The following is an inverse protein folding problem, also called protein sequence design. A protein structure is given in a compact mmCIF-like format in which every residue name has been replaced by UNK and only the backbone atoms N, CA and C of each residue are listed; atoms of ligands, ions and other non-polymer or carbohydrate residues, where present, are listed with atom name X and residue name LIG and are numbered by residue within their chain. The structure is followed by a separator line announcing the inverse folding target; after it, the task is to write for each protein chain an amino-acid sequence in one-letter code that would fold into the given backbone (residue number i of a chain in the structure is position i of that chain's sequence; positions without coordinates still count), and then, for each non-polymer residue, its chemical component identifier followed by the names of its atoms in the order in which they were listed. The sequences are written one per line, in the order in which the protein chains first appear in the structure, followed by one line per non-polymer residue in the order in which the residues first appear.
data_IF_516053134408
#
_entry.id   IF_516053134408
#
_cell.length_a   1.000
_cell.length_b   1.000
_cell.length_c   1.000
_cell.angle_alpha   90.00
_cell.angle_beta   90.00
_cell.angle_gamma   90.00
#
_symmetry.space_group_name_H-M   'P 1'
#
loop_
_entity.id
_entity.type
_entity.pdbx_description
1 polymer ?
#
# COMPACT_ATOMS: atom_id res chain seq x y z
N UNK A 1 6.88 -6.07 -12.09
CA UNK A 1 5.60 -7.04 -12.00
C UNK A 1 4.76 -6.83 -13.14
N UNK A 2 3.70 -5.43 -13.02
CA UNK A 2 2.55 -5.39 -13.96
C UNK A 2 3.47 -5.65 -15.80
N UNK A 3 4.25 -5.00 -15.86
CA UNK A 3 5.06 -5.22 -17.14
C UNK A 3 5.02 -6.87 -17.83
N UNK A 4 5.50 -7.49 -16.80
CA UNK A 4 5.55 -9.07 -17.15
C UNK A 4 4.26 -9.31 -17.20
N UNK A 5 3.55 -9.12 -15.53
CA UNK A 5 1.76 -10.02 -15.94
C UNK A 5 1.16 -9.27 -17.64
N UNK A 6 1.68 -8.48 -18.11
CA UNK A 6 0.88 -8.05 -19.38
C UNK A 6 1.43 -8.97 -20.22
N UNK A 7 2.77 -9.30 -20.54
CA UNK A 7 3.29 -10.02 -21.12
C UNK A 7 3.53 -11.45 -21.23
N UNK A 8 3.01 -11.92 -19.94
CA UNK A 8 2.36 -13.00 -19.73
C UNK A 8 0.28 -13.07 -20.05
N UNK A 9 0.13 -12.17 -20.43
CA UNK A 9 -1.58 -11.89 -20.44
C UNK A 9 -2.47 -12.27 -19.55
N UNK A 10 -2.05 -11.95 -18.05
CA UNK A 10 -2.43 -11.95 -17.17
C UNK A 10 -3.01 -10.66 -16.59
N UNK A 11 -2.60 -9.54 -17.27
CA UNK A 11 -3.60 -8.58 -17.32
C UNK A 11 -3.54 -8.07 -18.83
N UNK A 12 -4.66 -7.70 -19.10
CA UNK A 12 -4.65 -7.46 -20.80
C UNK A 12 -4.37 -5.73 -20.91
N UNK A 13 -4.31 -5.13 -21.94
CA UNK A 13 -4.22 -3.54 -22.36
C UNK A 13 -5.64 -2.93 -22.01
N UNK A 14 -6.42 -3.26 -22.06
CA UNK A 14 -7.51 -2.54 -21.70
C UNK A 14 -7.54 -2.25 -20.37
N UNK A 15 -6.89 -3.04 -19.57
CA UNK A 15 -7.04 -3.28 -18.14
C UNK A 15 -5.79 -1.94 -17.79
N UNK A 16 -5.04 -1.91 -18.52
CA UNK A 16 -3.99 -0.48 -18.23
C UNK A 16 -4.53 0.62 -18.87
N UNK A 17 -4.87 0.54 -19.86
CA UNK A 17 -5.73 1.99 -20.73
C UNK A 17 -6.64 2.64 -19.96
N UNK A 18 -7.66 1.14 -19.13
CA UNK A 18 -8.69 2.16 -18.14
C UNK A 18 -8.11 2.72 -16.89
N UNK A 19 -7.06 1.86 -16.60
CA UNK A 19 -6.59 2.46 -15.11
C UNK A 19 -5.78 3.48 -15.31
N UNK A 20 -4.94 3.97 -16.78
CA UNK A 20 -4.53 5.00 -16.94
C UNK A 20 -5.11 6.05 -17.26
N UNK A 21 -6.29 5.88 -17.69
CA UNK A 21 -7.98 6.86 -17.89
C UNK A 21 -8.42 7.30 -16.81
N UNK A 22 -8.23 6.29 -15.64
CA UNK A 22 -8.89 6.49 -14.43
C UNK A 22 -7.72 7.25 -13.95
N UNK A 23 -6.76 7.28 -13.68
CA UNK A 23 -5.73 7.98 -12.98
C UNK A 23 -5.87 9.38 -12.90
N UNK A 24 -5.42 9.85 -15.08
CA UNK A 24 -5.57 11.14 -15.21
C UNK A 24 -6.64 11.83 -14.83
N UNK A 25 -7.49 11.19 -14.29
CA UNK A 25 -8.83 12.22 -13.84
C UNK A 25 -8.52 12.44 -12.25
N UNK A 26 -8.11 12.05 -11.20
CA UNK A 26 -7.49 12.07 -10.10
C UNK A 26 -6.79 13.28 -9.56
N UNK A 27 -7.57 13.88 -8.89
CA UNK A 27 -6.95 15.22 -8.43
C UNK A 27 -7.02 14.96 -6.86
N UNK A 28 -7.39 14.48 -5.94
CA UNK A 28 -7.28 14.22 -5.02
C UNK A 28 -6.18 13.09 -4.21
N UNK A 29 -5.62 13.33 -3.08
CA UNK A 29 -4.22 12.39 -3.10
C UNK A 29 -4.27 12.49 -1.55
N UNK A 30 -3.93 11.03 -0.89
CA UNK A 30 -4.23 11.23 0.27
C UNK A 30 -3.19 11.66 1.49
N UNK A 31 -2.18 11.56 0.81
CA UNK A 31 -1.08 12.91 1.77
C UNK A 31 -1.95 14.67 1.60
N UNK A 32 -2.68 15.05 1.03
CA UNK A 32 -3.41 15.95 0.78
C UNK A 32 -5.02 16.25 1.81
N UNK A 33 -5.06 15.09 2.00
CA UNK A 33 -6.54 14.59 2.52
C UNK A 33 -6.67 14.30 4.22
N UNK A 34 -5.21 13.49 4.35
CA UNK A 34 -5.40 13.42 5.70
C UNK A 34 -3.63 13.63 6.10
N UNK A 35 -3.91 13.80 7.87
CA UNK A 35 -3.39 14.61 7.86
C UNK A 35 -2.80 13.80 9.33
N UNK A 36 -1.61 13.87 10.07
CA UNK A 36 -1.30 13.79 11.25
C UNK A 36 -1.82 14.70 12.50
N UNK A 37 -2.66 14.32 13.25
CA UNK A 37 -3.48 15.12 14.17
C UNK A 37 -2.74 14.95 15.77
N UNK A 38 -2.25 16.15 16.23
CA UNK A 38 -2.72 16.39 17.86
C UNK A 38 -3.01 17.16 18.95
N UNK A 39 -3.98 16.39 19.81
CA UNK A 39 -5.06 17.05 20.59
C UNK A 39 -4.22 17.92 21.46
N UNK A 40 -5.08 19.12 22.01
CA UNK A 40 -4.99 19.78 22.78
C UNK A 40 -4.19 19.00 24.19
N UNK A 41 -2.98 19.75 24.85
CA UNK A 41 -2.80 19.30 26.22
C UNK A 41 -3.57 19.24 27.25
N UNK A 42 -3.40 18.22 28.00
CA UNK A 42 -4.39 17.66 29.75
C UNK A 42 -3.60 17.78 30.53
N UNK A 43 -4.30 17.80 31.30
CA UNK A 43 -3.48 17.75 33.42
C UNK A 43 -3.94 16.62 33.41
N UNK A 44 -2.87 15.52 33.73
CA UNK A 44 -2.75 14.05 33.60
C UNK A 44 -1.94 13.48 35.09
N UNK A 45 -2.22 12.72 36.50
CA UNK A 45 -1.49 12.66 36.92
C UNK A 45 -1.23 10.81 36.68
N UNK A 46 0.25 10.70 36.73
CA UNK A 46 0.71 9.46 36.79
C UNK A 46 1.43 8.88 37.56
N UNK A 47 1.57 8.11 38.69
CA UNK A 47 2.49 7.74 40.00
C UNK A 47 2.64 8.87 40.86
N UNK A 48 1.34 9.58 41.05
CA UNK A 48 1.66 10.88 42.08
C UNK A 48 2.56 11.94 41.58
N UNK A 49 2.76 12.25 39.85
CA UNK A 49 3.29 13.28 39.50
C UNK A 49 2.43 13.82 38.40
N UNK A 50 2.29 15.23 38.58
CA UNK A 50 1.69 16.09 37.19
C UNK A 50 2.63 16.12 35.79
N UNK A 51 1.79 15.33 35.01
CA UNK A 51 1.88 15.75 33.47
C UNK A 51 1.16 16.25 32.51
N UNK A 52 1.34 16.85 31.13
CA UNK A 52 0.75 17.34 30.07
C UNK A 52 0.38 16.01 29.29
N UNK A 53 -0.29 15.14 29.33
CA UNK A 53 -1.16 14.32 28.17
C UNK A 53 -1.50 15.01 27.07
N UNK A 54 -0.64 14.70 25.59
CA UNK A 54 -1.81 14.82 24.35
C UNK A 54 -1.47 13.66 23.91
N UNK A 55 -2.53 13.39 22.87
CA UNK A 55 -2.65 11.79 22.13
C UNK A 55 -2.31 12.74 20.47
N UNK A 56 -0.88 12.45 19.94
CA UNK A 56 -0.79 11.58 18.37
C UNK A 56 -1.63 10.52 17.34
N UNK A 57 -2.68 11.14 16.53
CA UNK A 57 -3.39 10.38 16.17
C UNK A 57 -2.42 10.39 14.36
N UNK A 58 -2.61 8.88 14.14
CA UNK A 58 -2.35 8.52 12.68
C UNK A 58 -3.23 8.23 11.67
N UNK A 59 -3.25 8.71 10.64
CA UNK A 59 -4.51 7.92 10.04
C UNK A 59 -3.85 6.99 9.26
N UNK A 60 -4.54 5.58 9.40
CA UNK A 60 -4.27 4.35 8.39
C UNK A 60 -5.79 4.01 7.64
N UNK A 61 -5.43 3.84 6.26
CA UNK A 61 -6.67 3.26 5.23
C UNK A 61 -6.23 2.06 5.08
N UNK A 62 -7.26 1.50 5.00
CA UNK A 62 -7.27 0.03 4.53
C UNK A 62 -7.95 -0.09 3.56
N UNK A 63 -7.21 -0.97 2.58
CA UNK A 63 -8.14 -1.73 1.23
C UNK A 63 -7.94 -3.01 1.42
N UNK A 64 -9.07 -4.07 1.45
CA UNK A 64 -9.42 -5.43 1.24
C UNK A 64 -9.43 -5.65 -0.26
N UNK A 65 -8.53 -6.73 -0.50
CA UNK A 65 -8.76 -7.20 -1.89
C UNK A 65 -9.96 -8.52 -1.86
N UNK A 66 -9.83 -9.21 -1.12
CA UNK A 66 -10.67 -10.61 -0.28
C UNK A 66 -10.35 -10.48 1.21
N UNK A 67 -10.71 -11.99 1.39
CA UNK A 67 -10.17 -12.30 2.97
C UNK A 67 -9.57 -12.58 3.77
N UNK A 68 -8.14 -12.58 2.59
CA UNK A 68 -6.91 -12.90 2.71
C UNK A 68 -5.75 -11.99 2.47
N UNK A 69 -6.02 -10.66 1.25
CA UNK A 69 -5.27 -10.06 1.03
C UNK A 69 -6.03 -8.37 0.78
N UNK A 70 -4.77 -7.58 1.65
CA UNK A 70 -5.29 -6.55 2.00
C UNK A 70 -4.10 -5.37 1.96
N UNK A 71 -4.25 -4.07 1.71
CA UNK A 71 -3.50 -3.07 1.36
C UNK A 71 -3.50 -2.04 2.65
N UNK A 72 -2.65 -1.80 3.34
CA UNK A 72 -2.73 -0.57 4.19
C UNK A 72 -1.69 0.75 3.89
N UNK A 73 -2.76 1.67 3.97
CA UNK A 73 -1.84 3.03 3.91
C UNK A 73 -1.49 3.24 5.15
N UNK A 74 -0.73 3.69 5.84
CA UNK A 74 -0.21 4.62 6.74
C UNK A 74 0.37 5.75 6.36
N UNK A 75 -0.20 7.14 7.33
CA UNK A 75 0.74 8.34 6.99
C UNK A 75 1.39 8.29 8.34
N UNK A 76 3.25 8.69 8.02
CA UNK A 76 3.68 8.83 9.12
C UNK A 76 4.69 10.42 8.48
N UNK A 77 5.32 11.13 9.71
CA UNK A 77 6.36 11.71 9.41
C UNK A 77 7.56 11.44 8.52
N UNK A 78 7.89 12.29 7.18
CA UNK A 78 8.82 11.76 6.81
C UNK A 78 10.30 11.57 7.94
N UNK A 79 11.15 10.27 7.66
CA UNK A 79 12.40 10.56 8.25
C UNK A 79 13.30 11.86 7.72
N UNK A 80 13.63 12.53 8.68
CA UNK A 80 14.54 13.45 8.27
C UNK A 80 13.42 14.86 6.94
N UNK A 81 12.14 14.86 6.94
CA UNK A 81 11.77 15.61 6.41
C UNK A 81 10.62 16.65 7.42
N UNK A 82 10.01 17.68 6.67
CA UNK A 82 9.34 18.03 7.49
C UNK A 82 8.12 17.87 7.40
N UNK A 83 7.54 17.21 6.42
CA UNK A 83 6.22 16.81 5.59
C UNK A 83 6.03 15.38 6.36
N UNK A 84 5.00 14.74 6.27
CA UNK A 84 4.03 13.29 5.82
C UNK A 84 4.36 13.05 4.70
N UNK A 85 4.15 11.65 4.81
CA UNK A 85 4.27 10.84 3.85
C UNK A 85 3.17 9.68 3.92
N UNK A 86 3.03 8.94 2.93
CA UNK A 86 1.59 7.63 2.83
C UNK A 86 2.42 6.38 2.40
N UNK A 87 2.88 5.58 3.46
CA UNK A 87 3.02 4.28 2.82
C UNK A 87 2.09 3.31 2.79
N UNK A 88 2.47 2.83 1.69
CA UNK A 88 1.80 1.65 1.20
C UNK A 88 2.36 0.04 1.49
N UNK A 89 1.55 -0.74 2.37
CA UNK A 89 2.10 -2.05 2.86
C UNK A 89 0.69 -2.98 2.27
N UNK A 90 1.69 -4.10 1.48
CA UNK A 90 0.57 -5.27 0.96
C UNK A 90 0.71 -6.14 2.56
N UNK A 91 -0.42 -6.65 2.50
CA UNK A 91 -0.74 -7.69 3.69
C UNK A 91 -0.99 -8.83 3.12
N UNK A 92 -0.92 -10.00 3.30
CA UNK A 92 -1.73 -11.04 2.64
C UNK A 92 -1.33 -12.24 3.78
N UNK A 93 -2.78 -13.36 3.86
CA UNK A 93 -2.21 -14.50 4.88
C UNK A 93 -1.24 -15.50 4.72
N UNK A 94 -0.49 -16.05 5.43
CA UNK A 94 0.90 -17.10 5.20
C UNK A 94 0.41 -18.02 4.65
N UNK A 95 -0.57 -18.03 4.49
CA UNK A 95 -1.26 -19.42 3.60
C UNK A 95 -1.80 -19.49 1.99
N UNK A 96 -1.16 -17.88 1.68
CA UNK A 96 -0.89 -17.74 0.32
C UNK A 96 0.89 -17.69 -0.61
N UNK A 97 1.33 -18.37 0.46
CA UNK A 97 2.50 -18.44 0.28
C UNK A 97 2.75 -20.04 0.15
N UNK A 98 3.77 -20.17 -0.99
CA UNK A 98 3.77 -21.43 -1.30
C UNK A 98 5.45 -21.55 -1.28
N UNK A 99 5.85 -23.23 -0.20
CA UNK A 99 6.84 -23.41 0.20
C UNK A 99 7.20 -25.01 -0.34
N UNK A 100 8.62 -25.50 0.00
CA UNK A 100 8.27 -27.21 0.07
C UNK A 100 7.45 -27.97 1.28
N UNK A 101 7.38 -27.29 2.20
CA UNK A 101 6.59 -28.06 3.10
C UNK A 101 5.94 -26.59 3.66
N UNK A 102 4.18 -26.61 4.27
CA UNK A 102 3.29 -25.53 4.35
C UNK A 102 4.13 -24.94 5.82
N UNK A 103 3.63 -23.60 5.50
CA UNK A 103 4.50 -22.71 7.14
C UNK A 103 3.90 -22.91 8.00
N UNK A 104 2.11 -23.16 7.78
CA UNK A 104 1.16 -23.42 9.13
C UNK A 104 1.90 -24.31 9.71
N UNK A 105 1.75 -23.71 11.23
CA UNK A 105 2.44 -24.32 12.57
C UNK A 105 3.09 -25.09 12.51
N UNK A 106 4.70 -24.50 11.91
CA UNK A 106 5.81 -24.33 12.49
C UNK A 106 6.75 -23.32 12.17
N UNK A 107 8.04 -23.18 12.44
CA UNK A 107 9.34 -22.27 12.47
C UNK A 107 9.68 -22.11 10.69
N UNK A 108 10.08 -21.11 10.35
CA UNK A 108 10.36 -21.28 9.13
C UNK A 108 12.11 -21.48 9.37
N UNK A 109 12.41 -22.12 8.18
CA UNK A 109 13.85 -22.29 8.88
C UNK A 109 15.03 -20.99 8.53
N UNK A 110 16.40 -20.93 8.75
CA UNK A 110 17.23 -20.20 8.28
C UNK A 110 17.24 -20.11 6.76
N UNK A 111 17.29 -18.70 7.02
CA UNK A 111 17.07 -18.18 5.49
C UNK A 111 16.33 -19.35 4.12
N UNK A 112 15.13 -19.24 4.85
CA UNK A 112 13.63 -19.67 4.36
C UNK A 112 13.35 -19.23 2.84
N UNK A 113 12.53 -19.26 2.02
CA UNK A 113 11.82 -18.32 1.06
C UNK A 113 11.03 -19.44 0.77
N UNK A 114 9.66 -18.47 0.31
CA UNK A 114 8.51 -18.46 0.38
C UNK A 114 7.78 -17.64 -1.12
N UNK A 115 7.00 -18.35 -1.79
CA UNK A 115 6.77 -17.55 -3.40
C UNK A 115 5.06 -16.93 -2.91
N UNK A 116 4.77 -16.08 -3.28
CA UNK A 116 3.31 -15.46 -4.00
C UNK A 116 3.53 -16.10 -5.02
N UNK A 117 2.74 -16.67 -5.45
CA UNK A 117 2.28 -16.51 -6.93
C UNK A 117 1.60 -15.86 -7.42
N UNK A 118 1.83 -15.23 -8.48
CA UNK A 118 0.65 -14.03 -9.70
C UNK A 118 0.26 -14.95 -10.78
N UNK A 119 -0.94 -14.92 -10.65
CA UNK A 119 -1.98 -15.79 -11.29
C UNK A 119 -3.28 -14.70 -12.05
N UNK A 120 -3.69 -15.52 -13.06
CA UNK A 120 -4.45 -14.82 -13.94
C UNK A 120 -5.95 -14.06 -12.89
N UNK A 121 -6.14 -14.78 -11.95
CA UNK A 121 -7.38 -14.62 -10.96
C UNK A 121 -6.77 -13.15 -9.98
N UNK A 122 -5.96 -13.31 -9.37
CA UNK A 122 -5.02 -12.32 -8.74
C UNK A 122 -4.51 -10.94 -8.84
N UNK A 123 -3.62 -11.25 -10.62
CA UNK A 123 -3.23 -10.33 -10.85
C UNK A 123 -3.74 -8.73 -11.43
N UNK A 124 -4.84 -9.17 -11.29
CA UNK A 124 -5.86 -7.18 -10.81
C UNK A 124 -6.15 -6.85 -9.83
N UNK A 125 -5.47 -7.48 -8.82
CA UNK A 125 -5.13 -7.17 -7.37
C UNK A 125 -3.63 -6.21 -7.52
N UNK A 126 -2.84 -6.49 -8.14
CA UNK A 126 -1.42 -6.13 -8.13
C UNK A 126 -1.87 -4.56 -9.41
N UNK A 127 -2.81 -4.13 -10.32
CA UNK A 127 -2.81 -3.47 -10.67
C UNK A 127 -3.83 -2.47 -10.04
N UNK A 128 -4.56 -2.80 -9.10
CA UNK A 128 -5.45 -2.24 -8.36
C UNK A 128 -4.61 -1.69 -6.89
N UNK A 129 -3.59 -1.83 -6.33
CA UNK A 129 -2.20 -1.68 -5.67
C UNK A 129 -1.55 -0.37 -6.34
N UNK A 130 -1.33 -0.81 -7.81
CA UNK A 130 -0.76 0.48 -8.78
C UNK A 130 -1.52 1.46 -8.54
N UNK A 131 -3.06 1.13 -8.30
CA UNK A 131 -4.00 2.61 -8.79
C UNK A 131 -3.76 3.38 -7.54
N UNK A 132 -4.13 2.50 -6.13
CA UNK A 132 -3.73 3.14 -4.68
C UNK A 132 -2.21 3.61 -4.40
N UNK A 133 -1.26 3.50 -5.04
CA UNK A 133 -0.09 3.88 -5.27
C UNK A 133 -0.39 5.63 -5.88
N UNK A 134 -0.79 5.17 -7.09
CA UNK A 134 -0.94 6.75 -7.71
C UNK A 134 -1.81 7.59 -7.11
N UNK A 135 -2.33 7.24 -6.09
CA UNK A 135 -3.67 8.10 -4.99
C UNK A 135 -2.37 8.32 -3.97
N UNK A 136 -1.45 8.07 -3.44
CA UNK A 136 -0.99 8.53 -2.62
C UNK A 136 0.04 9.98 -2.57
N UNK A 137 0.34 10.17 -3.51
CA UNK A 137 0.69 11.40 -3.28
C UNK A 137 0.53 12.17 -4.98
N UNK A 138 0.46 13.41 -5.20
CA UNK A 138 1.15 14.11 -6.65
C UNK A 138 2.40 14.02 -7.44
N UNK A 139 3.50 13.48 -6.24
CA UNK A 139 4.80 12.35 -7.03
C UNK A 139 4.26 11.15 -7.18
N UNK A 140 3.63 10.58 -6.45
CA UNK A 140 3.34 9.29 -7.14
C UNK A 140 2.79 8.93 -7.84
N UNK A 141 1.54 10.29 -8.29
CA UNK A 141 0.52 10.33 -9.27
C UNK A 141 1.53 10.15 -10.75
N UNK A 142 2.51 11.08 -10.65
CA UNK A 142 2.97 11.70 -12.01
C UNK A 142 3.94 10.30 -12.09
N UNK A 143 4.22 9.27 -10.94
CA UNK A 143 5.30 8.43 -11.51
C UNK A 143 4.57 7.10 -11.68
N UNK A 144 3.39 6.67 -11.05
CA UNK A 144 2.54 6.09 -12.11
C UNK A 144 1.94 5.89 -13.45
N UNK A 145 1.52 7.31 -13.97
CA UNK A 145 1.25 8.05 -15.19
C UNK A 145 2.24 7.30 -16.45
N UNK A 146 3.54 7.83 -15.45
CA UNK A 146 4.47 7.47 -16.46
C UNK A 146 5.05 5.92 -16.77
N UNK A 147 4.81 5.30 -15.62
CA UNK A 147 5.12 3.57 -15.93
C UNK A 147 3.85 3.06 -16.54
N UNK A 148 2.82 3.07 -16.83
CA UNK A 148 2.10 3.41 -17.28
C UNK A 148 2.04 3.24 -18.78
N UNK A 149 2.00 4.90 -19.29
CA UNK A 149 2.56 5.17 -20.41
C UNK A 149 3.71 4.41 -21.08
N UNK A 150 4.47 3.81 -20.42
CA UNK A 150 5.72 3.21 -20.47
C UNK A 150 5.27 1.80 -20.99
N UNK A 151 4.67 1.33 -20.07
CA UNK A 151 4.10 -0.34 -20.31
C UNK A 151 3.73 -0.39 -21.85
N UNK A 152 2.62 0.62 -22.10
CA UNK A 152 1.49 0.60 -22.70
C UNK A 152 2.16 0.84 -24.09
N UNK A 153 3.86 1.34 -23.75
CA UNK A 153 4.50 1.40 -25.60
C UNK A 153 4.86 0.21 -25.66
N UNK A 154 5.40 -0.22 -24.93
CA UNK A 154 6.03 -1.91 -25.08
C UNK A 154 4.83 -2.66 -25.83
#
# INVERSE_FOLDING_TARGET
MIDYAKQLGLISLENLENTLKYLKKQKQFIEDNFMITRERFRSHQFGGMDFELSRISYPLLIHSFDDNELSEIVIREQQYGSKTQAMLYFCFSILELKTATPLLNRTATLKEHAFLTIHKANAPMFLEMLKIFGLLSQAHHSDVLKILEKILQN
#
